data_IF_679879260070
#
_entry.id   IF_679879260070
#
_cell.length_a   1.000
_cell.length_b   1.000
_cell.length_c   1.000
_cell.angle_alpha   90.00
_cell.angle_beta   90.00
_cell.angle_gamma   90.00
#
_symmetry.space_group_name_H-M   'P 1'
#
loop_
_entity.id
_entity.type
_entity.pdbx_description
1 polymer ?
#
# COMPACT_ATOMS: atom_id res chain seq x y z
N UNK A 1 -5.90 37.39 -18.72
CA UNK A 1 -5.11 37.78 -18.10
C UNK A 1 -3.38 36.72 -18.34
N UNK A 2 -2.63 37.41 -18.47
CA UNK A 2 -1.49 36.53 -19.18
C UNK A 2 -0.48 35.75 -18.28
N UNK A 3 -0.51 34.84 -18.31
CA UNK A 3 0.57 33.84 -17.32
C UNK A 3 1.48 33.92 -17.21
N UNK A 4 2.30 33.92 -16.37
CA UNK A 4 3.88 34.69 -16.14
C UNK A 4 4.66 33.02 -16.21
N UNK A 5 5.13 32.52 -17.16
CA UNK A 5 6.02 31.34 -17.37
C UNK A 5 7.35 31.57 -16.89
N UNK A 6 8.04 33.07 -16.53
CA UNK A 6 9.48 33.03 -16.32
C UNK A 6 9.92 31.90 -15.06
N UNK A 7 9.48 31.54 -14.16
CA UNK A 7 9.34 30.41 -13.30
C UNK A 7 10.15 29.05 -14.30
N UNK A 8 9.69 29.13 -15.18
CA UNK A 8 9.68 27.51 -15.59
C UNK A 8 11.35 27.63 -16.83
N UNK A 9 11.75 28.74 -17.52
CA UNK A 9 12.41 29.15 -17.94
C UNK A 9 14.06 28.66 -17.08
N UNK A 10 14.19 28.84 -16.33
CA UNK A 10 15.43 28.87 -15.39
C UNK A 10 15.59 27.23 -15.39
N UNK A 11 15.05 26.39 -15.65
CA UNK A 11 14.90 24.81 -15.26
C UNK A 11 16.36 24.07 -16.13
N UNK A 12 17.60 23.87 -15.87
CA UNK A 12 18.46 23.31 -15.79
C UNK A 12 17.88 21.75 -15.61
N UNK A 13 17.30 20.69 -16.17
CA UNK A 13 17.14 19.38 -16.42
C UNK A 13 18.65 18.71 -16.73
N UNK A 14 19.14 17.99 -15.41
CA UNK A 14 20.45 17.66 -15.52
C UNK A 14 20.70 16.25 -16.15
N UNK A 15 19.27 15.60 -17.21
CA UNK A 15 18.94 14.71 -17.72
C UNK A 15 19.25 14.92 -19.62
N UNK A 16 18.55 16.87 -19.49
CA UNK A 16 18.41 17.19 -20.76
C UNK A 16 19.98 17.68 -21.62
N UNK A 17 20.45 17.38 -22.21
CA UNK A 17 21.65 17.25 -22.57
C UNK A 17 21.02 17.71 -24.08
N UNK A 18 20.35 18.87 -23.91
CA UNK A 18 20.96 19.67 -25.54
C UNK A 18 21.86 21.12 -25.23
N UNK A 19 22.79 20.91 -24.01
CA UNK A 19 23.76 22.31 -23.93
C UNK A 19 24.34 22.31 -25.44
N UNK A 20 24.72 22.91 -25.97
CA UNK A 20 25.65 23.07 -27.40
C UNK A 20 26.64 22.93 -26.76
N UNK A 21 27.62 21.90 -26.67
CA UNK A 21 28.65 21.68 -26.72
C UNK A 21 29.53 21.91 -28.11
N UNK A 22 30.40 22.90 -28.08
CA UNK A 22 31.82 23.27 -28.99
C UNK A 22 32.25 21.98 -30.12
N UNK A 23 32.10 22.49 -30.85
CA UNK A 23 32.81 20.90 -32.10
C UNK A 23 33.96 20.25 -31.24
N UNK A 24 34.88 21.12 -31.57
CA UNK A 24 36.08 20.91 -30.81
C UNK A 24 36.17 20.13 -29.15
N UNK A 25 34.91 20.10 -28.48
CA UNK A 25 34.82 19.75 -27.53
C UNK A 25 34.85 18.64 -27.25
N UNK A 26 35.06 17.17 -26.62
CA UNK A 26 34.73 16.34 -25.98
C UNK A 26 33.40 16.18 -25.04
N UNK A 27 32.46 16.37 -25.78
CA UNK A 27 31.08 15.82 -25.13
C UNK A 27 31.18 14.92 -23.79
N UNK A 28 31.75 14.00 -23.81
CA UNK A 28 31.51 12.78 -22.72
C UNK A 28 32.52 13.49 -21.98
N UNK A 29 33.78 13.54 -22.23
CA UNK A 29 34.44 14.75 -21.25
C UNK A 29 34.11 15.88 -20.53
N UNK A 30 32.90 16.84 -21.49
CA UNK A 30 32.94 18.08 -20.60
C UNK A 30 31.86 17.87 -19.98
N UNK A 31 30.44 16.60 -20.21
CA UNK A 31 29.51 16.54 -19.33
C UNK A 31 29.70 15.92 -17.60
N UNK A 32 31.16 15.12 -17.76
CA UNK A 32 31.33 14.47 -16.82
C UNK A 32 32.12 15.58 -15.94
N UNK A 33 33.00 16.06 -16.84
CA UNK A 33 33.40 17.92 -15.59
C UNK A 33 32.09 19.04 -15.30
N UNK A 34 31.73 18.83 -15.90
CA UNK A 34 30.06 20.03 -15.39
C UNK A 34 29.88 19.20 -14.40
N UNK A 35 29.59 17.71 -14.87
CA UNK A 35 29.00 17.08 -13.41
C UNK A 35 29.79 17.42 -12.00
N UNK A 36 30.66 16.70 -12.29
CA UNK A 36 31.55 16.74 -11.06
C UNK A 36 31.99 18.86 -10.36
N UNK A 37 31.82 19.56 -11.39
CA UNK A 37 31.64 21.27 -11.15
C UNK A 37 30.63 21.52 -10.52
N UNK A 38 29.61 21.00 -10.72
CA UNK A 38 28.22 21.12 -10.14
C UNK A 38 28.17 20.39 -8.81
N UNK A 39 28.81 18.99 -8.63
CA UNK A 39 28.70 18.24 -7.11
C UNK A 39 29.64 19.18 -6.23
N UNK A 40 30.78 19.49 -6.66
CA UNK A 40 31.63 20.56 -5.85
C UNK A 40 31.16 21.97 -5.16
N UNK A 41 30.23 22.15 -5.83
CA UNK A 41 29.77 23.61 -6.08
C UNK A 41 28.30 23.39 -5.00
N UNK A 42 27.92 22.04 -4.82
CA UNK A 42 27.00 21.64 -4.01
C UNK A 42 27.53 21.25 -2.68
N UNK A 43 28.67 20.60 -2.78
CA UNK A 43 29.36 20.10 -1.71
C UNK A 43 30.08 21.71 -0.84
N UNK A 44 30.58 22.49 -1.17
CA UNK A 44 30.99 23.85 -0.92
C UNK A 44 29.93 24.53 -0.38
N UNK A 45 28.34 24.69 -0.40
CA UNK A 45 27.78 25.19 0.30
C UNK A 45 26.81 24.23 1.36
N UNK A 46 27.13 23.03 1.03
CA UNK A 46 26.51 22.17 2.23
C UNK A 46 28.11 22.68 3.29
N UNK A 47 28.72 22.66 3.22
CA UNK A 47 30.23 23.12 4.60
C UNK A 47 29.94 24.18 4.80
N UNK A 48 29.51 25.52 4.12
CA UNK A 48 28.49 26.38 4.37
C UNK A 48 27.74 26.56 5.31
N UNK A 49 26.67 25.85 5.11
CA UNK A 49 25.15 25.90 5.95
C UNK A 49 26.03 25.29 7.31
N UNK A 50 26.85 24.12 7.89
CA UNK A 50 27.30 23.42 8.61
C UNK A 50 28.05 24.77 9.42
N UNK A 51 29.07 25.53 8.96
CA UNK A 51 29.72 26.75 9.33
C UNK A 51 28.30 27.85 10.11
N UNK A 52 26.96 28.34 9.08
CA UNK A 52 26.25 28.52 9.66
C UNK A 52 25.27 27.67 11.25
N UNK A 53 25.49 26.74 10.98
CA UNK A 53 24.47 26.25 12.11
C UNK A 53 25.11 25.99 13.18
N UNK A 54 26.69 25.84 13.45
CA UNK A 54 28.24 26.55 14.27
C UNK A 54 27.84 27.83 14.76
N UNK A 55 27.68 28.62 13.73
CA UNK A 55 27.66 30.02 14.28
C UNK A 55 26.18 30.55 15.38
N UNK A 56 24.88 29.86 14.78
CA UNK A 56 23.42 29.93 15.05
C UNK A 56 23.93 29.49 16.50
N UNK A 57 24.32 28.02 16.79
CA UNK A 57 24.49 27.54 17.92
C UNK A 57 25.21 28.12 18.93
N UNK A 58 26.44 29.01 18.61
CA UNK A 58 27.18 29.74 20.06
C UNK A 58 26.82 31.52 19.59
N UNK A 59 25.75 31.44 18.93
CA UNK A 59 25.41 33.77 19.13
C UNK A 59 24.18 33.82 19.70
N UNK A 60 24.37 34.71 20.94
CA UNK A 60 23.33 34.63 21.55
C UNK A 60 22.60 36.16 21.22
N UNK A 61 23.00 36.85 20.19
CA UNK A 61 22.39 37.82 19.86
C UNK A 61 21.17 37.55 18.84
N UNK A 62 20.06 37.44 18.76
CA UNK A 62 18.94 38.04 18.41
C UNK A 62 18.37 38.13 17.00
N UNK A 63 19.36 38.93 16.48
CA UNK A 63 19.27 39.74 15.21
C UNK A 63 21.00 39.41 14.60
N UNK A 64 21.83 38.99 14.30
CA UNK A 64 22.76 38.31 13.89
C UNK A 64 22.20 36.65 13.16
N UNK A 65 21.77 36.35 14.85
CA UNK A 65 21.29 34.85 14.63
C UNK A 65 19.72 34.13 13.34
N UNK A 66 18.75 35.75 13.17
CA UNK A 66 18.17 35.74 12.43
C UNK A 66 18.89 36.08 10.66
N UNK A 67 20.04 36.35 10.69
CA UNK A 67 20.54 37.13 9.52
C UNK A 67 21.30 35.54 9.06
N UNK A 68 21.95 34.51 9.82
CA UNK A 68 22.64 33.42 9.51
C UNK A 68 21.11 32.26 9.42
N UNK A 69 20.44 32.79 10.00
CA UNK A 69 18.99 32.10 9.65
C UNK A 69 18.29 32.01 8.20
N UNK A 70 18.56 33.39 7.43
CA UNK A 70 17.72 33.53 6.10
C UNK A 70 19.39 33.04 5.09
N UNK A 71 20.57 33.56 5.78
CA UNK A 71 21.11 33.12 4.77
C UNK A 71 21.09 31.47 4.64
N UNK A 72 21.24 30.77 5.67
CA UNK A 72 21.28 29.31 5.69
C UNK A 72 19.80 28.89 4.62
N UNK A 73 18.85 29.86 5.18
CA UNK A 73 17.32 29.46 3.93
C UNK A 73 17.51 29.33 2.75
N UNK A 74 18.15 30.75 2.15
CA UNK A 74 18.92 31.35 0.76
C UNK A 74 19.63 29.68 -0.03
N UNK A 75 20.89 29.65 0.77
CA UNK A 75 21.53 28.29 0.46
C UNK A 75 20.64 27.17 0.16
N UNK A 76 19.92 26.64 1.42
CA UNK A 76 19.10 25.75 1.32
C UNK A 76 18.09 25.38 0.24
N UNK A 77 17.64 26.33 -0.15
CA UNK A 77 16.26 26.98 -1.71
C UNK A 77 17.49 26.76 -2.81
N UNK A 78 18.63 27.10 -2.73
CA UNK A 78 19.49 27.20 -3.87
C UNK A 78 19.97 25.29 -4.43
N UNK A 79 20.31 24.75 -2.97
CA UNK A 79 21.40 22.95 -3.24
C UNK A 79 19.56 22.29 -3.19
N UNK A 80 18.76 22.64 -3.20
CA UNK A 80 17.34 22.23 -3.21
C UNK A 80 16.66 21.80 -5.18
N UNK A 81 17.02 20.90 -5.45
CA UNK A 81 16.45 20.62 -7.11
C UNK A 81 15.09 21.56 -6.59
N UNK A 82 15.06 22.44 -7.71
CA UNK A 82 13.60 23.08 -8.14
C UNK A 82 12.61 22.28 -8.76
N UNK A 83 12.84 20.75 -8.91
CA UNK A 83 11.93 20.06 -9.41
C UNK A 83 12.74 18.73 -8.27
N UNK A 84 11.61 18.40 -7.28
CA UNK A 84 12.13 17.50 -6.48
C UNK A 84 11.36 16.45 -7.06
N UNK A 85 11.65 15.15 -7.82
CA UNK A 85 10.70 13.68 -8.28
C UNK A 85 10.18 13.45 -7.17
N UNK A 86 9.28 14.18 -6.75
CA UNK A 86 7.81 13.69 -6.14
C UNK A 86 8.16 12.18 -6.39
N UNK A 87 8.08 11.37 -5.63
CA UNK A 87 7.95 9.98 -5.69
C UNK A 87 7.10 9.35 -6.58
N UNK A 88 7.29 8.52 -7.23
CA UNK A 88 6.52 7.53 -8.22
C UNK A 88 4.97 7.42 -7.90
N UNK A 89 4.62 8.32 -6.83
CA UNK A 89 3.34 7.78 -6.01
C UNK A 89 2.22 8.29 -6.74
N UNK A 90 2.53 9.61 -7.61
CA UNK A 90 1.37 10.36 -7.71
C UNK A 90 0.27 9.83 -8.86
N UNK A 91 1.01 8.58 -9.26
CA UNK A 91 0.18 7.74 -10.30
C UNK A 91 0.33 6.40 -9.97
N UNK A 92 0.04 5.82 -9.20
CA UNK A 92 0.35 4.50 -8.78
C UNK A 92 -1.05 3.61 -9.28
N UNK A 93 -0.70 3.00 -10.55
CA UNK A 93 -1.64 1.80 -11.07
C UNK A 93 -2.23 1.05 -9.61
N UNK A 94 -3.29 1.06 -9.00
CA UNK A 94 -3.31 0.67 -7.94
C UNK A 94 -3.25 -0.89 -7.13
N UNK A 95 -1.77 -0.79 -6.71
CA UNK A 95 -1.72 -1.78 -5.75
C UNK A 95 -1.54 -1.57 -4.60
N UNK A 96 -3.17 -1.72 -3.90
CA UNK A 96 -3.14 -1.22 -2.10
C UNK A 96 -2.37 -2.18 -1.34
N UNK A 97 -1.38 -1.47 -0.70
CA UNK A 97 -0.35 -1.89 -0.11
C UNK A 97 -1.31 -2.95 1.07
N UNK A 98 -1.22 -4.34 0.39
CA UNK A 98 -1.90 -5.26 1.35
C UNK A 98 -1.16 -5.32 2.84
N UNK A 99 -1.95 -5.61 3.58
CA UNK A 99 -1.40 -5.76 5.01
C UNK A 99 -1.37 -6.96 5.49
N UNK A 100 -0.11 -7.50 6.27
CA UNK A 100 -0.10 -8.42 6.68
C UNK A 100 -1.94 -8.91 7.96
N UNK A 101 -1.72 -9.33 7.81
CA UNK A 101 -3.31 -9.87 8.82
C UNK A 101 -3.00 -11.61 9.57
N UNK A 102 -3.16 -11.38 11.08
CA UNK A 102 -3.43 -12.51 11.58
C UNK A 102 -4.96 -13.43 11.41
N UNK A 103 -4.65 -14.70 11.40
CA UNK A 103 -6.21 -15.54 11.23
C UNK A 103 -7.46 -14.98 12.13
N UNK A 104 -6.89 -14.90 13.20
CA UNK A 104 -7.77 -14.82 14.06
C UNK A 104 -8.29 -13.12 14.01
N UNK A 105 -7.60 -12.17 13.53
CA UNK A 105 -8.08 -11.19 12.95
C UNK A 105 -9.08 -10.87 11.89
N UNK A 106 -8.48 -11.62 11.06
CA UNK A 106 -8.90 -12.01 9.87
C UNK A 106 -10.27 -12.52 10.01
N UNK A 107 -10.48 -13.60 10.90
CA UNK A 107 -12.15 -14.38 10.59
C UNK A 107 -12.66 -13.40 11.57
N UNK A 108 -12.75 -12.64 12.43
CA UNK A 108 -13.24 -11.78 13.36
C UNK A 108 -13.70 -10.02 12.59
N UNK A 109 -12.83 -10.08 11.33
CA UNK A 109 -13.67 -8.94 10.61
C UNK A 109 -14.49 -9.82 9.33
N UNK A 110 -14.17 -11.29 8.98
CA UNK A 110 -14.96 -12.01 8.30
C UNK A 110 -16.82 -12.39 8.87
N UNK A 111 -16.72 -12.44 9.88
CA UNK A 111 -17.66 -12.77 10.52
C UNK A 111 -18.40 -11.48 10.82
N UNK A 112 -18.22 -10.27 11.33
CA UNK A 112 -18.89 -9.31 11.21
C UNK A 112 -19.17 -8.47 10.05
N UNK A 113 -18.56 -9.17 8.93
CA UNK A 113 -19.48 -9.21 7.48
C UNK A 113 -20.98 -8.65 7.45
N UNK A 114 -21.41 -7.37 7.39
CA UNK A 114 -22.63 -7.01 6.80
C UNK A 114 -23.82 -7.31 5.47
N UNK A 115 -22.38 -7.31 4.28
CA UNK A 115 -22.70 -7.16 2.68
C UNK A 115 -21.69 -8.00 2.16
N UNK A 116 -21.74 -8.65 1.32
CA UNK A 116 -21.03 -10.24 0.45
C UNK A 116 -19.77 -9.10 -0.02
N UNK A 117 -20.16 -7.94 -0.38
CA UNK A 117 -19.24 -7.13 -0.89
C UNK A 117 -18.34 -6.78 -0.21
N UNK A 118 -18.14 -7.19 1.00
CA UNK A 118 -16.91 -6.49 2.20
C UNK A 118 -16.15 -7.75 2.30
N UNK A 119 -16.62 -8.87 1.94
CA UNK A 119 -15.70 -10.07 1.60
C UNK A 119 -14.46 -9.92 1.02
N UNK A 120 -15.08 -9.11 -0.40
CA UNK A 120 -13.63 -8.72 -1.74
C UNK A 120 -12.90 -8.44 -1.18
N UNK A 121 -13.42 -7.00 -0.23
CA UNK A 121 -12.40 -5.46 0.39
C UNK A 121 -11.50 -6.18 1.07
N UNK A 122 -11.77 -7.12 1.72
CA UNK A 122 -11.06 -7.73 3.01
C UNK A 122 -10.26 -8.31 2.26
N UNK A 123 -10.66 -9.44 1.23
CA UNK A 123 -9.41 -10.41 0.91
C UNK A 123 -8.60 -9.84 0.05
N UNK A 124 -9.02 -8.86 -0.86
CA UNK A 124 -7.70 -8.33 -1.44
C UNK A 124 -6.76 -7.14 -1.04
N UNK A 125 -7.13 -6.74 0.56
CA UNK A 125 -6.50 -5.74 1.36
C UNK A 125 -5.56 -6.41 2.12
N UNK A 126 -5.81 -7.80 2.49
CA UNK A 126 -4.75 -8.38 3.07
C UNK A 126 -3.98 -9.46 2.84
N UNK A 127 -2.99 -9.85 2.98
CA UNK A 127 -1.83 -10.95 2.75
C UNK A 127 -2.26 -11.88 3.62
N UNK A 128 -2.72 -13.19 3.34
CA UNK A 128 -2.95 -14.16 4.49
C UNK A 128 -2.77 -15.60 3.57
N UNK A 129 -1.80 -16.55 4.40
CA UNK A 129 -2.00 -17.95 3.28
C UNK A 129 -3.40 -18.43 3.65
N UNK A 130 -4.08 -18.49 2.47
CA UNK A 130 -5.69 -19.38 2.20
C UNK A 130 -5.41 -20.38 2.62
N UNK A 131 -4.49 -21.05 2.58
CA UNK A 131 -4.93 -22.63 2.68
C UNK A 131 -4.56 -23.11 4.33
N UNK A 132 -3.50 -21.94 4.61
CA UNK A 132 -3.66 -22.06 6.46
C UNK A 132 -5.08 -21.70 6.95
N UNK A 133 -5.67 -20.60 6.49
CA UNK A 133 -6.51 -19.68 7.16
C UNK A 133 -7.80 -20.75 6.87
N UNK A 134 -7.98 -21.43 5.65
CA UNK A 134 -9.00 -22.67 5.92
C UNK A 134 -9.21 -23.42 6.87
N UNK A 135 -8.05 -24.34 6.90
CA UNK A 135 -7.96 -24.97 7.81
C UNK A 135 -8.67 -25.17 9.50
N UNK A 136 -8.09 -23.59 10.03
CA UNK A 136 -8.20 -22.57 10.64
C UNK A 136 -9.65 -22.10 11.02
N UNK A 137 -10.51 -22.38 10.46
CA UNK A 137 -12.37 -21.72 10.01
C UNK A 137 -12.36 -23.46 9.94
N UNK A 138 -12.12 -24.22 9.17
CA UNK A 138 -12.67 -25.58 9.49
C UNK A 138 -12.61 -26.32 11.11
N UNK A 139 -11.34 -25.71 11.32
CA UNK A 139 -11.32 -26.00 13.16
C UNK A 139 -12.45 -25.52 13.86
N UNK A 140 -12.50 -24.15 14.18
CA UNK A 140 -13.32 -23.69 14.46
C UNK A 140 -14.59 -23.88 14.33
N UNK A 141 -15.18 -24.02 12.75
CA UNK A 141 -16.30 -24.68 12.56
C UNK A 141 -16.26 -26.02 13.68
N UNK A 142 -15.34 -27.01 13.46
CA UNK A 142 -15.56 -28.21 14.42
C UNK A 142 -15.76 -28.17 15.65
N UNK A 143 -15.26 -27.64 16.24
CA UNK A 143 -15.47 -27.19 17.76
C UNK A 143 -17.01 -26.42 17.84
N UNK A 144 -17.36 -25.28 17.39
CA UNK A 144 -18.31 -25.25 17.40
C UNK A 144 -19.89 -25.84 16.99
N UNK A 145 -19.76 -26.92 16.16
CA UNK A 145 -20.44 -28.06 16.18
C UNK A 145 -20.59 -28.76 17.24
N UNK A 146 -19.70 -29.03 17.91
CA UNK A 146 -19.32 -30.20 18.93
C UNK A 146 -19.97 -29.46 20.36
N UNK A 147 -20.08 -27.73 20.24
CA UNK A 147 -20.66 -26.87 21.13
C UNK A 147 -22.24 -27.28 20.99
N UNK A 148 -22.70 -27.51 19.95
CA UNK A 148 -24.06 -27.29 19.47
C UNK A 148 -24.17 -25.70 19.19
N UNK A 149 -23.40 -24.80 19.02
CA UNK A 149 -23.57 -23.50 18.79
C UNK A 149 -23.91 -23.71 16.72
N UNK A 150 -25.07 -24.04 16.34
CA UNK A 150 -25.51 -23.93 15.29
C UNK A 150 -25.19 -22.85 14.69
N UNK A 151 -25.79 -21.63 14.77
CA UNK A 151 -26.04 -20.14 14.12
C UNK A 151 -23.86 -19.77 13.63
N UNK A 152 -23.03 -20.42 15.15
CA UNK A 152 -21.58 -19.56 14.42
C UNK A 152 -21.37 -20.77 13.36
N UNK A 153 -22.29 -21.57 13.66
CA UNK A 153 -21.62 -23.27 12.73
C UNK A 153 -22.21 -22.87 11.18
N UNK A 154 -23.37 -22.00 11.18
CA UNK A 154 -23.65 -21.30 9.61
C UNK A 154 -23.21 -20.25 9.43
N UNK A 155 -22.69 -19.59 9.94
CA UNK A 155 -21.76 -18.55 9.61
C UNK A 155 -20.42 -18.81 9.02
N UNK A 156 -19.67 -20.04 9.80
CA UNK A 156 -18.16 -20.17 9.48
C UNK A 156 -18.37 -20.98 8.48
N UNK A 157 -19.47 -22.05 8.26
CA UNK A 157 -19.69 -22.95 6.70
C UNK A 157 -19.93 -21.73 5.40
N UNK A 158 -20.51 -20.74 5.63
CA UNK A 158 -20.71 -19.50 4.99
C UNK A 158 -19.00 -19.22 4.12
N UNK A 159 -18.23 -19.01 4.99
CA UNK A 159 -16.80 -18.60 5.18
C UNK A 159 -15.70 -19.49 4.58
N UNK A 160 -15.92 -20.59 4.92
CA UNK A 160 -15.57 -21.81 4.11
C UNK A 160 -15.64 -22.07 2.77
N UNK A 161 -17.33 -21.71 2.55
CA UNK A 161 -17.67 -22.18 0.54
C UNK A 161 -16.90 -20.66 -0.15
N UNK A 162 -16.74 -19.17 0.87
CA UNK A 162 -16.32 -18.02 0.08
C UNK A 162 -14.95 -18.07 -0.06
N UNK A 163 -13.56 -19.16 0.76
CA UNK A 163 -12.59 -19.21 0.49
C UNK A 163 -12.33 -20.16 -0.65
N UNK A 164 -13.17 -21.43 -0.69
CA UNK A 164 -13.28 -22.21 -1.57
C UNK A 164 -13.72 -21.70 -2.90
N UNK A 165 -14.40 -20.93 -2.95
CA UNK A 165 -14.65 -20.12 -4.11
C UNK A 165 -13.45 -19.67 -4.85
N UNK A 166 -12.84 -18.62 -3.72
CA UNK A 166 -11.48 -17.92 -3.93
C UNK A 166 -10.90 -18.81 -4.22
N UNK A 167 -10.45 -20.04 -4.17
CA UNK A 167 -9.11 -20.82 -4.36
C UNK A 167 -9.72 -21.29 -5.56
N UNK A 168 -10.73 -21.86 -6.09
CA UNK A 168 -10.91 -22.06 -7.47
C UNK A 168 -11.15 -20.81 -8.89
N UNK A 169 -11.44 -19.86 -8.15
CA UNK A 169 -11.63 -18.86 -9.51
C UNK A 169 -10.61 -17.43 -9.22
N UNK A 170 -10.04 -17.45 -8.32
CA UNK A 170 -9.07 -16.08 -7.68
C UNK A 170 -9.20 -14.69 -7.59
N UNK A 171 -8.57 -13.88 -7.76
CA UNK A 171 -8.99 -12.54 -8.09
C UNK A 171 -10.37 -12.15 -8.48
N UNK A 172 -10.13 -12.87 -9.63
CA UNK A 172 -11.65 -12.79 -11.19
C UNK A 172 -12.45 -12.94 -10.55
N UNK A 173 -12.84 -14.11 -9.27
CA UNK A 173 -14.11 -14.24 -8.54
C UNK A 173 -14.69 -13.53 -8.12
N UNK A 174 -14.07 -12.18 -7.07
CA UNK A 174 -14.24 -11.23 -6.64
C UNK A 174 -15.79 -9.98 -7.55
N UNK A 175 -14.98 -9.83 -8.38
CA UNK A 175 -15.83 -8.77 -9.32
C UNK A 175 -16.85 -9.45 -10.05
N UNK A 176 -16.58 -10.89 -10.52
CA UNK A 176 -18.00 -11.33 -10.70
C UNK A 176 -19.07 -12.13 -9.53
N UNK A 177 -18.48 -12.12 -8.64
CA UNK A 177 -19.00 -12.41 -7.31
C UNK A 177 -20.32 -11.14 -7.03
N UNK A 178 -19.85 -10.09 -6.37
CA UNK A 178 -20.59 -9.27 -6.20
C UNK A 178 -21.63 -8.76 -7.30
N UNK A 179 -20.96 -8.96 -8.50
CA UNK A 179 -22.12 -8.94 -9.55
C UNK A 179 -23.64 -9.71 -9.42
N UNK A 180 -23.59 -11.16 -9.06
CA UNK A 180 -24.22 -12.54 -9.26
C UNK A 180 -24.75 -11.76 -8.19
N UNK A 181 -24.55 -11.71 -6.81
CA UNK A 181 -25.18 -11.17 -5.67
C UNK A 181 -26.43 -10.17 -5.51
N UNK A 182 -26.14 -9.40 -6.52
CA UNK A 182 -27.48 -8.24 -6.47
C UNK A 182 -28.76 -8.60 -6.28
N UNK A 183 -28.77 -9.53 -7.13
CA UNK A 183 -30.15 -10.29 -7.21
C UNK A 183 -30.40 -11.55 -5.56
N UNK A 184 -31.42 -11.11 -5.29
CA UNK A 184 -31.98 -11.75 -4.36
C UNK A 184 -32.29 -13.38 -4.22
N UNK A 185 -32.71 -13.62 -5.00
CA UNK A 185 -32.84 -15.33 -5.45
C UNK A 185 -31.90 -16.32 -5.33
N UNK A 186 -30.45 -15.22 -6.30
CA UNK A 186 -28.76 -15.51 -6.32
C UNK A 186 -28.52 -16.10 -4.39
N UNK A 187 -29.19 -14.73 -3.82
CA UNK A 187 -28.48 -14.98 -2.65
C UNK A 187 -29.41 -16.02 -1.44
N UNK A 188 -30.54 -16.04 -1.73
CA UNK A 188 -30.97 -17.27 -1.40
C UNK A 188 -30.63 -18.86 -1.63
N UNK A 189 -30.34 -19.21 -2.90
CA UNK A 189 -29.41 -20.39 -3.34
C UNK A 189 -28.35 -20.51 -2.07
N UNK A 190 -27.62 -19.34 -2.62
CA UNK A 190 -26.27 -19.27 -1.63
C UNK A 190 -26.55 -19.88 -0.25
N UNK A 191 -27.30 -19.29 0.67
CA UNK A 191 -28.00 -19.65 2.18
C UNK A 191 -28.08 -20.92 2.09
N UNK A 192 -29.06 -21.68 1.09
CA UNK A 192 -29.18 -22.97 0.97
C UNK A 192 -27.84 -23.69 0.96
N UNK A 193 -27.22 -23.48 0.53
CA UNK A 193 -25.92 -23.87 -0.14
C UNK A 193 -24.90 -24.00 0.85
N UNK A 194 -24.73 -23.01 1.54
CA UNK A 194 -24.17 -22.66 3.35
C UNK A 194 -24.98 -23.85 4.10
N UNK A 195 -26.49 -23.82 4.17
CA UNK A 195 -27.47 -24.64 5.05
C UNK A 195 -26.75 -25.85 4.90
N UNK A 196 -26.80 -26.37 3.51
CA UNK A 196 -26.40 -27.96 3.30
C UNK A 196 -24.94 -28.42 3.32
N UNK A 197 -23.71 -27.15 3.40
CA UNK A 197 -22.55 -27.76 3.34
C UNK A 197 -22.87 -28.06 5.14
N UNK A 198 -23.11 -27.09 5.89
CA UNK A 198 -23.35 -27.27 7.51
C UNK A 198 -24.13 -28.56 7.82
N UNK A 199 -24.93 -28.68 7.61
CA UNK A 199 -25.35 -29.82 8.09
C UNK A 199 -24.42 -31.19 7.83
N UNK A 200 -24.16 -31.39 6.43
CA UNK A 200 -23.18 -32.12 5.83
C UNK A 200 -21.67 -32.55 6.60
N UNK A 201 -21.40 -31.43 6.86
CA UNK A 201 -20.40 -31.05 8.10
C UNK A 201 -20.29 -31.56 9.93
N UNK A 202 -22.08 -31.13 10.26
CA UNK A 202 -22.25 -31.41 11.54
C UNK A 202 -22.65 -33.23 11.21
N UNK A 203 -23.16 -34.08 10.38
CA UNK A 203 -23.39 -35.10 10.37
C UNK A 203 -22.12 -35.74 10.26
N UNK A 204 -21.31 -35.81 9.94
CA UNK A 204 -19.98 -36.03 9.22
C UNK A 204 -19.06 -36.26 10.50
N UNK A 205 -18.95 -34.88 11.37
CA UNK A 205 -18.03 -34.80 12.59
C UNK A 205 -19.61 -35.50 13.75
N UNK A 206 -20.40 -35.42 13.96
CA UNK A 206 -21.31 -36.59 15.14
C UNK A 206 -21.08 -37.72 14.45
N UNK A 207 -21.07 -37.98 13.71
CA UNK A 207 -20.44 -39.98 12.90
C UNK A 207 -19.71 -39.87 13.28
N UNK A 208 -18.30 -39.23 13.65
CA UNK A 208 -16.45 -39.58 13.91
C UNK A 208 -16.77 -39.40 15.43
N UNK A 209 -16.99 -38.42 15.91
CA UNK A 209 -17.44 -38.39 17.51
C UNK A 209 -17.74 -39.58 18.29
N UNK A 210 -18.91 -39.94 17.36
CA UNK A 210 -19.39 -41.54 17.99
C UNK A 210 -18.96 -42.71 18.08
N UNK A 211 -17.70 -42.86 16.88
CA UNK A 211 -16.89 -43.71 16.83
C UNK A 211 -15.59 -44.44 17.65
N UNK A 212 -15.80 -43.22 18.82
CA UNK A 212 -14.39 -42.97 19.49
C UNK A 212 -15.18 -43.78 20.93
#
# INVERSE_FOLDING_TARGET
MVIDYSKINDIQLSSDSNEEVHPNIDKKSYHRYMKALREQKKEEKRKRIIELDQMISTELSNTKKQEFLEERNKLNEEIQPRIRDVSDNVFSFGTKQKQEIEPEDLLMKLLNMQAMSEFSDIMNNHIVNIDEFEEFVLYNLSENIKIGNDEAGFYLSRIVILIKYLKEHGDRFIAVFTDKFKNQKSQELFDKECQMYYNSAKEAIIRNSNQI
#
